data_IF_804411528667
#
_entry.id   IF_804411528667
#
_cell.length_a   1.000
_cell.length_b   1.000
_cell.length_c   1.000
_cell.angle_alpha   90.00
_cell.angle_beta   90.00
_cell.angle_gamma   90.00
#
_symmetry.space_group_name_H-M   'P 1'
#
loop_
_entity.id
_entity.type
_entity.pdbx_description
1 polymer ?
#
# COMPACT_ATOMS: atom_id res chain seq x y z
N UNK A 1 7.20 -3.70 -3.53
CA UNK A 1 6.99 -2.06 -2.68
C UNK A 1 8.06 -2.67 -0.83
N UNK A 2 7.74 -3.63 -0.24
CA UNK A 2 8.38 -4.18 1.02
C UNK A 2 10.17 -4.21 0.80
N UNK A 3 10.57 -5.16 0.33
CA UNK A 3 11.79 -5.69 0.40
C UNK A 3 12.57 -4.35 -0.34
N UNK A 4 11.99 -3.79 -1.07
CA UNK A 4 12.88 -2.14 -1.69
C UNK A 4 13.37 -1.28 -0.58
N UNK A 5 12.67 -1.62 0.48
CA UNK A 5 12.71 -0.30 1.93
C UNK A 5 13.05 -1.01 2.95
N UNK A 6 13.48 -2.43 3.14
CA UNK A 6 13.67 -3.47 3.73
C UNK A 6 12.78 -3.39 5.11
N UNK A 7 11.03 -3.07 4.66
CA UNK A 7 10.70 -3.38 5.73
C UNK A 7 9.81 -5.11 5.77
N UNK A 8 9.99 -5.54 7.32
CA UNK A 8 9.51 -6.65 7.77
C UNK A 8 7.92 -6.56 7.25
N UNK A 9 7.80 -7.77 6.42
CA UNK A 9 6.53 -8.34 6.01
C UNK A 9 6.30 -9.59 6.87
N UNK A 10 5.22 -9.34 7.83
CA UNK A 10 4.73 -10.82 8.75
C UNK A 10 4.63 -11.89 7.76
N UNK A 11 3.76 -11.93 6.70
CA UNK A 11 3.62 -12.59 5.84
C UNK A 11 4.63 -13.64 5.32
N UNK A 12 6.33 -12.84 5.53
CA UNK A 12 7.41 -13.95 5.15
C UNK A 12 7.48 -14.86 5.74
N UNK A 13 7.25 -14.95 6.97
CA UNK A 13 7.21 -15.98 7.52
C UNK A 13 6.48 -17.39 7.37
N UNK A 14 6.07 -17.37 6.24
CA UNK A 14 5.12 -18.36 5.43
C UNK A 14 6.28 -18.89 4.79
N UNK A 15 7.11 -18.78 4.14
CA UNK A 15 8.61 -18.97 3.44
C UNK A 15 8.14 -19.09 1.85
N UNK A 16 6.84 -18.67 1.52
CA UNK A 16 6.30 -18.60 -0.25
C UNK A 16 7.01 -17.51 -0.74
N UNK A 17 6.61 -17.75 -2.13
CA UNK A 17 7.08 -16.59 -3.27
C UNK A 17 5.59 -16.04 -3.15
N UNK A 18 5.74 -14.91 -3.86
CA UNK A 18 4.24 -14.21 -4.74
C UNK A 18 3.42 -14.06 -3.66
N UNK A 19 2.17 -14.17 -4.50
CA UNK A 19 0.44 -14.55 -3.72
C UNK A 19 -0.06 -15.10 -2.85
N UNK A 20 0.11 -14.97 -1.50
CA UNK A 20 -0.34 -15.93 -1.14
C UNK A 20 -1.99 -15.71 -0.20
N UNK A 21 -2.59 -16.12 -0.19
CA UNK A 21 -3.89 -16.22 0.45
C UNK A 21 -3.91 -17.00 1.90
N UNK A 22 -4.39 -16.26 3.08
CA UNK A 22 -3.98 -16.34 4.52
C UNK A 22 -5.53 -16.74 4.91
N UNK A 23 -5.70 -17.51 6.18
CA UNK A 23 -6.96 -17.13 7.00
C UNK A 23 -6.68 -16.15 7.49
N UNK A 24 -7.86 -15.29 8.35
CA UNK A 24 -8.23 -14.01 9.20
C UNK A 24 -7.58 -14.34 10.62
N UNK A 25 -7.74 -15.76 10.76
CA UNK A 25 -6.99 -15.98 12.45
C UNK A 25 -5.37 -16.01 12.39
N UNK A 26 -4.83 -15.63 11.36
CA UNK A 26 -3.28 -15.72 10.69
C UNK A 26 -3.04 -14.25 10.87
N UNK A 27 -4.04 -13.13 10.31
CA UNK A 27 -3.86 -11.77 10.16
C UNK A 27 -3.67 -11.35 11.93
N UNK A 28 -4.90 -11.86 12.65
CA UNK A 28 -4.77 -11.82 14.24
C UNK A 28 -3.62 -12.12 14.98
N UNK A 29 -3.16 -13.49 14.26
CA UNK A 29 -1.92 -13.75 15.00
C UNK A 29 -0.82 -12.40 14.81
N UNK A 30 -0.42 -12.49 13.92
CA UNK A 30 0.31 -11.66 13.57
C UNK A 30 0.54 -10.21 13.86
N UNK A 31 -0.99 -9.22 14.04
CA UNK A 31 -1.60 -8.29 14.60
C UNK A 31 -0.28 -7.09 13.70
N UNK A 32 -0.21 -6.96 12.94
CA UNK A 32 0.87 -5.95 12.27
C UNK A 32 0.16 -4.55 12.91
N UNK A 33 2.07 -3.46 12.98
CA UNK A 33 1.61 -2.17 13.31
C UNK A 33 1.15 -1.52 12.25
N UNK A 34 1.09 -1.55 10.68
CA UNK A 34 0.77 -1.07 9.75
C UNK A 34 -0.09 -2.04 9.05
N UNK A 35 -1.25 -1.77 8.37
CA UNK A 35 -1.32 -2.57 6.94
C UNK A 35 -1.37 -1.54 5.61
N UNK A 36 -0.59 -1.94 4.93
CA UNK A 36 -1.20 -1.36 3.73
C UNK A 36 -2.20 -1.90 2.61
N UNK A 37 -2.88 -1.38 1.86
CA UNK A 37 -4.26 -2.06 0.60
C UNK A 37 -3.77 -1.95 -0.36
N UNK A 38 -3.95 -2.20 -1.24
CA UNK A 38 -4.13 -2.19 -2.75
C UNK A 38 -5.38 -1.87 -2.82
N UNK A 39 -5.04 -0.32 -3.49
CA UNK A 39 -6.69 0.18 -3.71
C UNK A 39 -7.34 0.04 -4.96
N UNK A 40 -6.68 -1.18 -5.90
CA UNK A 40 -8.04 -1.56 -6.83
C UNK A 40 -8.84 -3.08 -5.99
N UNK A 41 -8.53 -2.86 -4.27
CA UNK A 41 -9.25 -4.52 -4.04
C UNK A 41 -9.86 -3.17 -2.77
N UNK A 42 -9.59 -2.11 -2.45
CA UNK A 42 -9.97 -1.04 -1.36
C UNK A 42 -11.74 -1.71 -1.12
N UNK A 43 -12.33 -0.83 -2.16
CA UNK A 43 -14.01 -1.81 -1.57
C UNK A 43 -14.41 -3.06 -1.33
N UNK A 44 -13.40 -4.05 -2.02
CA UNK A 44 -13.92 -5.72 -1.33
C UNK A 44 -13.30 -5.38 0.55
N UNK A 45 -12.23 -4.34 0.59
CA UNK A 45 -12.17 -4.81 2.31
C UNK A 45 -13.02 -4.30 2.87
N UNK A 46 -13.47 -2.94 2.39
CA UNK A 46 -14.89 -1.96 2.93
C UNK A 46 -15.76 -2.75 3.32
N UNK A 47 -16.18 -3.82 2.06
CA UNK A 47 -17.17 -4.44 2.38
C UNK A 47 -17.22 -5.39 3.40
N UNK A 48 -16.15 -5.92 3.42
CA UNK A 48 -15.68 -7.23 4.12
C UNK A 48 -15.85 -6.98 6.03
N UNK A 49 -14.84 -5.49 5.95
CA UNK A 49 -14.94 -4.38 7.38
C UNK A 49 -16.55 -4.49 7.96
N UNK A 50 -17.40 -4.01 6.77
CA UNK A 50 -18.91 -3.74 7.17
C UNK A 50 -19.70 -4.69 7.64
N UNK A 51 -19.26 -6.06 7.37
CA UNK A 51 -19.89 -7.41 7.79
C UNK A 51 -19.37 -7.75 9.29
N UNK A 52 -17.57 -7.39 9.02
CA UNK A 52 -17.20 -8.16 10.50
C UNK A 52 -16.17 -6.89 11.32
N UNK A 53 -17.12 -6.14 11.67
CA UNK A 53 -16.39 -5.07 12.04
C UNK A 53 -15.25 -5.13 13.60
N UNK A 54 -15.93 -6.04 13.97
CA UNK A 54 -14.73 -6.54 14.97
C UNK A 54 -13.87 -6.87 14.97
N UNK A 55 -13.36 -7.98 14.25
CA UNK A 55 -12.05 -8.73 13.63
C UNK A 55 -11.48 -7.34 13.20
N UNK A 56 -11.93 -6.76 12.52
CA UNK A 56 -10.71 -5.50 11.97
C UNK A 56 -10.38 -4.52 12.90
N UNK A 57 -11.44 -3.88 13.93
CA UNK A 57 -11.03 -3.16 15.13
C UNK A 57 -10.22 -3.91 16.40
N UNK A 58 -10.14 -5.41 15.98
CA UNK A 58 -9.44 -5.58 17.37
C UNK A 58 -7.91 -5.60 16.49
N UNK A 59 -7.61 -5.32 15.54
CA UNK A 59 -6.43 -5.42 15.25
C UNK A 59 -5.28 -3.89 15.16
N UNK A 60 -4.24 -4.31 15.94
CA UNK A 60 -3.55 -3.05 16.02
C UNK A 60 -3.36 -1.94 14.92
N UNK A 61 -3.25 -2.04 13.98
CA UNK A 61 -3.05 -0.99 12.51
C UNK A 61 -4.31 -0.43 12.42
N UNK A 62 -5.50 -0.98 12.69
CA UNK A 62 -6.92 -0.41 13.01
C UNK A 62 -7.37 0.37 13.57
N UNK A 63 -6.84 0.07 15.08
CA UNK A 63 -7.01 0.76 16.10
C UNK A 63 -6.36 2.33 16.51
N UNK A 64 -4.97 2.31 15.96
CA UNK A 64 -4.22 3.54 15.82
C UNK A 64 -3.97 3.92 14.08
N UNK A 65 -5.18 3.80 13.34
CA UNK A 65 -4.98 4.38 11.95
C UNK A 65 -4.31 4.17 11.77
N UNK A 66 -3.87 3.09 11.46
CA UNK A 66 -2.12 3.03 10.77
C UNK A 66 -2.39 1.79 9.26
N UNK A 67 -3.99 2.04 8.74
CA UNK A 67 -3.63 1.82 7.03
C UNK A 67 -3.64 2.92 6.19
N UNK A 68 -3.33 2.18 5.33
CA UNK A 68 -2.78 2.93 4.14
C UNK A 68 -2.90 2.33 3.36
N UNK A 69 -3.23 3.18 2.06
CA UNK A 69 -3.52 2.83 0.24
C UNK A 69 -2.33 2.69 -0.55
N UNK A 70 -2.22 1.65 -1.20
CA UNK A 70 -1.14 1.55 -2.42
C UNK A 70 -1.21 1.70 -3.52
N UNK A 71 -0.96 2.31 -4.65
CA UNK A 71 -1.30 2.07 -5.93
C UNK A 71 -1.17 0.46 -6.68
N UNK A 72 -2.62 0.08 -7.18
CA UNK A 72 -2.49 -1.19 -8.27
C UNK A 72 -1.65 -0.88 -9.24
N UNK A 73 -0.39 -1.82 -8.89
CA UNK A 73 0.57 -2.04 -10.08
C UNK A 73 1.06 -3.54 -10.36
N UNK A 74 -0.42 -4.88 -10.50
CA UNK A 74 -0.06 -5.85 -10.79
C UNK A 74 -0.78 -6.05 -11.65
N UNK A 75 -1.92 -5.06 -12.51
CA UNK A 75 -2.73 -5.26 -13.80
C UNK A 75 -2.58 -5.62 -15.02
N UNK A 76 -1.98 -6.77 -15.58
CA UNK A 76 -1.77 -6.90 -16.76
C UNK A 76 -0.45 -7.18 -16.77
N UNK A 77 0.53 -8.12 -15.65
CA UNK A 77 2.08 -8.21 -15.31
C UNK A 77 2.35 -6.65 -14.31
N UNK A 78 3.09 -6.49 -14.10
CA UNK A 78 4.08 -5.71 -12.91
C UNK A 78 4.13 -4.62 -13.91
N UNK A 79 3.57 -3.17 -13.13
CA UNK A 79 3.78 -2.04 -13.92
C UNK A 79 4.92 -1.79 -12.77
N UNK A 80 6.17 -1.45 -13.48
CA UNK A 80 7.18 -1.27 -12.68
C UNK A 80 7.44 -0.13 -11.77
N UNK A 81 7.24 0.88 -12.81
CA UNK A 81 6.98 2.30 -12.57
C UNK A 81 5.79 2.56 -11.09
N UNK A 82 4.57 2.44 -11.10
CA UNK A 82 4.06 2.16 -10.09
C UNK A 82 4.68 1.60 -8.88
N UNK A 83 5.22 0.49 -9.23
CA UNK A 83 5.83 -0.49 -8.00
C UNK A 83 6.43 0.19 -7.10
N UNK A 84 7.44 0.82 -7.99
CA UNK A 84 8.44 1.79 -7.62
C UNK A 84 7.92 2.97 -7.03
N UNK A 85 7.05 3.83 -7.35
CA UNK A 85 6.43 4.88 -7.06
C UNK A 85 5.97 4.76 -5.10
N UNK A 86 5.28 3.36 -5.35
CA UNK A 86 4.76 2.80 -3.97
C UNK A 86 5.84 2.40 -3.02
N UNK A 87 7.06 2.18 -3.56
CA UNK A 87 8.34 1.81 -2.36
C UNK A 87 8.53 2.83 -1.86
N UNK A 88 8.61 4.34 -2.47
CA UNK A 88 8.92 5.38 -1.80
C UNK A 88 7.66 6.03 -0.99
N UNK A 89 6.60 5.64 -1.28
CA UNK A 89 5.29 6.16 -0.22
C UNK A 89 5.15 5.12 1.13
N UNK A 90 5.42 4.00 0.88
CA UNK A 90 5.38 2.76 2.12
C UNK A 90 6.80 3.06 2.66
N UNK A 91 8.01 3.30 2.09
CA UNK A 91 8.82 4.09 2.77
C UNK A 91 9.30 5.37 3.71
N UNK A 92 8.17 6.25 3.02
CA UNK A 92 7.88 7.42 4.04
C UNK A 92 6.85 6.84 5.11
N UNK A 93 5.89 5.99 5.12
CA UNK A 93 5.19 5.61 6.02
C UNK A 93 5.75 5.07 7.63
N UNK A 94 6.89 3.85 6.71
CA UNK A 94 7.29 2.94 7.81
C UNK A 94 8.51 3.78 8.47
N UNK A 95 9.33 4.78 7.43
CA UNK A 95 10.83 5.78 7.94
C UNK A 95 10.33 7.02 7.86
N UNK A 96 9.55 7.96 8.68
CA UNK A 96 9.45 8.90 8.15
C UNK A 96 10.63 9.89 8.37
N UNK A 97 11.70 10.06 9.22
CA UNK A 97 12.66 10.54 9.51
C UNK A 97 13.48 10.30 8.22
N UNK A 98 13.86 9.07 7.64
CA UNK A 98 14.34 8.55 6.48
C UNK A 98 13.93 9.04 5.59
N UNK A 99 12.84 9.65 5.03
CA UNK A 99 12.02 10.37 4.09
C UNK A 99 11.65 11.59 3.66
N UNK A 100 11.87 12.26 4.94
CA UNK A 100 11.45 13.85 5.74
C UNK A 100 11.79 14.41 4.13
N UNK A 101 12.40 14.05 3.31
CA UNK A 101 12.64 15.49 2.19
C UNK A 101 11.86 15.05 1.09
N UNK A 102 11.12 13.45 1.06
CA UNK A 102 10.42 12.54 0.04
C UNK A 102 8.93 12.94 0.32
N UNK A 103 8.76 14.16 -0.97
CA UNK A 103 7.00 14.46 -1.43
C UNK A 103 6.26 12.46 -1.72
N UNK A 104 5.73 12.20 -1.23
CA UNK A 104 5.21 10.97 -2.80
C UNK A 104 4.83 11.31 -3.74
N UNK A 105 4.05 11.97 -3.65
CA UNK A 105 3.37 13.01 -5.00
C UNK A 105 3.97 13.21 -5.90
N UNK A 106 4.82 14.36 -5.09
CA UNK A 106 5.91 14.81 -6.29
C UNK A 106 6.51 14.08 -6.72
N UNK A 107 7.28 13.17 -6.16
CA UNK A 107 7.99 11.78 -6.30
C UNK A 107 7.51 10.98 -7.22
N UNK A 108 5.90 10.59 -7.02
CA UNK A 108 5.04 9.88 -8.29
C UNK A 108 5.30 10.62 -9.61
N UNK A 109 4.89 11.65 -9.77
CA UNK A 109 5.06 12.48 -11.34
C UNK A 109 6.22 12.33 -11.49
N UNK A 110 7.88 12.43 -10.64
CA UNK A 110 8.69 12.75 -11.59
C UNK A 110 8.97 11.24 -12.22
N UNK A 111 8.62 10.25 -11.03
CA UNK A 111 8.99 8.56 -11.77
C UNK A 111 8.25 8.54 -12.95
N UNK A 112 6.77 8.64 -13.16
CA UNK A 112 6.19 8.42 -14.17
C UNK A 112 6.65 9.44 -15.38
N UNK A 113 6.95 10.57 -14.99
CA UNK A 113 8.16 11.48 -16.40
C UNK A 113 9.27 10.88 -16.91
N UNK A 114 9.66 9.93 -15.93
CA UNK A 114 11.38 9.74 -16.43
C UNK A 114 10.61 7.69 -17.25
N UNK A 115 9.79 7.32 -17.19
CA UNK A 115 9.17 6.32 -17.82
C UNK A 115 8.46 6.90 -19.01
N UNK A 116 7.71 8.02 -19.07
CA UNK A 116 6.94 8.29 -19.85
C UNK A 116 6.84 9.77 -20.55
N UNK A 117 8.03 10.24 -20.41
CA UNK A 117 7.91 11.87 -21.06
C UNK A 117 7.11 12.35 -19.85
N UNK A 118 7.03 13.63 -20.40
CA UNK A 118 6.79 14.87 -19.43
C UNK A 118 5.34 14.55 -18.67
N UNK A 119 4.11 14.11 -20.32
CA UNK A 119 2.79 13.70 -19.98
C UNK A 119 2.64 12.55 -19.12
N UNK A 120 3.92 11.38 -18.71
CA UNK A 120 3.61 11.06 -17.62
C UNK A 120 2.93 11.72 -15.91
N UNK A 121 3.29 12.76 -15.97
CA UNK A 121 3.14 13.64 -14.83
C UNK A 121 2.15 13.62 -14.53
N UNK A 122 1.00 13.57 -15.50
CA UNK A 122 -0.48 13.01 -14.98
C UNK A 122 -0.92 11.94 -14.24
N UNK A 123 0.01 11.05 -14.26
CA UNK A 123 -1.03 9.53 -14.37
C UNK A 123 -1.16 9.50 -12.18
N UNK A 124 -0.02 10.27 -11.74
CA UNK A 124 -0.60 9.77 -10.70
C UNK A 124 -2.07 9.76 -10.33
N UNK A 125 -2.18 11.77 -10.33
CA UNK A 125 -3.82 12.52 -10.25
C UNK A 125 -4.79 10.98 -10.94
N UNK A 126 -4.82 10.38 -12.44
CA UNK A 126 -5.20 9.74 -12.61
C UNK A 126 -5.52 8.94 -11.72
N UNK A 127 -4.85 7.97 -11.40
CA UNK A 127 -4.80 6.48 -10.81
C UNK A 127 -5.27 7.22 -9.39
N UNK A 128 -5.31 8.42 -8.81
CA UNK A 128 -5.55 9.03 -7.58
C UNK A 128 -7.37 9.25 -7.64
N UNK A 129 -7.80 9.34 -8.57
CA UNK A 129 -9.05 9.41 -9.34
C UNK A 129 -9.99 7.90 -9.26
N UNK A 130 -9.23 7.05 -9.94
CA UNK A 130 -9.74 5.74 -10.33
C UNK A 130 -9.44 5.25 -9.03
N UNK A 131 -8.31 4.78 -8.15
CA UNK A 131 -8.52 3.69 -6.97
C UNK A 131 -8.47 4.53 -6.15
N UNK A 132 -8.05 5.80 -5.51
CA UNK A 132 -7.06 6.36 -4.65
C UNK A 132 -5.69 6.72 -4.25
N UNK A 133 -5.27 7.33 -3.40
CA UNK A 133 -3.83 7.68 -3.30
C UNK A 133 -3.55 7.31 -2.50
N UNK A 134 -1.83 8.34 -1.81
CA UNK A 134 -0.68 7.96 -0.99
C UNK A 134 -1.72 8.66 0.34
N UNK A 135 -2.40 8.04 1.11
CA UNK A 135 -3.20 8.68 2.09
C UNK A 135 -3.80 7.26 3.14
N UNK A 136 -4.09 7.82 4.03
CA UNK A 136 -4.71 6.79 5.19
C UNK A 136 -6.11 6.58 4.71
N UNK A 137 -6.53 5.26 4.85
CA UNK A 137 -7.29 4.62 5.04
C UNK A 137 -8.30 4.52 5.93
N UNK A 138 -9.72 4.83 6.27
CA UNK A 138 -10.59 5.83 7.09
C UNK A 138 -11.73 4.03 6.62
N UNK A 139 -11.94 3.45 7.72
CA UNK A 139 -13.09 2.06 7.75
C UNK A 139 -14.51 3.24 8.46
#
# INVERSE_FOLDING_TARGET
>A
PFMAVNAKNVADTLGQKGSVMIEKEKLLAWDPDIIFIDEGNLDLVKQDYQKNPDFYNSLKAVKNGNVYGILPYNQYSTNVDTALVDSYWVGKVIYPEKFNDVDPVEKAKEIYAKFFGEKGKVLYDKMKEVYGGFEKIKF
#
